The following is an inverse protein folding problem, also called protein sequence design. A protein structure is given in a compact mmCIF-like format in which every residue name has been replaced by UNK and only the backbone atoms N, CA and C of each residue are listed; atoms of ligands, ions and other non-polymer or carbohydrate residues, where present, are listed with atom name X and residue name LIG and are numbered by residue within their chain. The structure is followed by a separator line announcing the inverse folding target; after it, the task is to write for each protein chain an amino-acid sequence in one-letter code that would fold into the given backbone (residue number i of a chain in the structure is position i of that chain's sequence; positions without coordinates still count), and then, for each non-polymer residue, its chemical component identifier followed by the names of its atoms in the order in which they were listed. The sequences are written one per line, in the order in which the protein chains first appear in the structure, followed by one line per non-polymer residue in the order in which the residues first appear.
data_IF_458684652564
#
_entry.id   IF_458684652564
#
_cell.length_a   1.000
_cell.length_b   1.000
_cell.length_c   1.000
_cell.angle_alpha   90.00
_cell.angle_beta   90.00
_cell.angle_gamma   90.00
#
_symmetry.space_group_name_H-M   'P 1'
#
loop_
_entity.id
_entity.type
_entity.pdbx_description
1 polymer ?
#
# COMPACT_ATOMS: atom_id res chain seq x y z
N UNK A 1 0.16 14.02 -2.86
CA UNK A 1 1.13 14.11 -1.25
C UNK A 1 0.34 13.44 -0.12
N UNK A 2 0.29 12.38 0.77
CA UNK A 2 -0.49 11.95 1.78
C UNK A 2 -1.06 13.09 2.80
N UNK A 3 -2.08 13.13 2.85
CA UNK A 3 -2.62 14.31 3.25
C UNK A 3 -3.13 14.02 4.65
N UNK A 4 -3.25 12.65 5.15
CA UNK A 4 -3.83 12.52 6.13
C UNK A 4 -3.57 11.07 6.44
N UNK A 5 -4.17 9.76 7.13
CA UNK A 5 -3.92 8.59 7.01
C UNK A 5 -4.10 7.49 5.84
N UNK A 6 -4.65 8.53 4.90
CA UNK A 6 -4.30 8.22 3.57
C UNK A 6 -4.49 9.86 2.24
N UNK A 7 -4.09 9.06 1.22
CA UNK A 7 -3.76 10.40 0.06
C UNK A 7 -4.76 11.19 -0.26
N UNK A 8 -5.83 10.72 0.22
CA UNK A 8 -7.73 11.73 0.14
C UNK A 8 -7.92 12.53 1.71
N UNK A 9 -6.94 11.97 2.72
CA UNK A 9 -7.50 12.37 4.29
C UNK A 9 -7.63 11.19 5.16
N UNK A 10 -8.61 11.14 5.44
CA UNK A 10 -9.12 9.96 6.41
C UNK A 10 -9.76 8.33 5.75
N UNK A 11 -10.43 8.73 4.79
CA UNK A 11 -10.93 7.45 4.21
C UNK A 11 -10.03 6.96 3.30
N UNK A 12 -9.83 5.24 3.38
CA UNK A 12 -9.55 4.70 2.07
C UNK A 12 -9.75 4.72 1.02
N UNK A 13 -9.36 5.39 -0.29
CA UNK A 13 -9.64 5.05 -1.79
C UNK A 13 -8.97 4.24 -2.18
N UNK A 14 -9.44 4.03 -3.82
CA UNK A 14 -8.95 3.57 -4.61
C UNK A 14 -7.56 3.68 -5.40
N UNK A 15 -6.70 4.89 -4.48
CA UNK A 15 -5.40 5.65 -4.65
C UNK A 15 -4.54 4.34 -4.16
N UNK A 16 -5.20 4.36 -2.50
CA UNK A 16 -4.70 3.87 -1.51
C UNK A 16 -4.00 1.92 -1.68
N UNK A 17 -5.54 1.70 -2.22
CA UNK A 17 -5.22 0.49 -2.76
C UNK A 17 -4.30 0.09 -4.16
N UNK A 18 -4.80 0.90 -5.10
CA UNK A 18 -3.38 0.66 -6.28
C UNK A 18 -1.97 1.03 -5.92
N UNK A 19 -1.46 1.77 -4.73
CA UNK A 19 -0.01 1.68 -4.53
C UNK A 19 -0.37 0.56 -3.81
N UNK A 20 -1.04 -0.24 -3.09
CA UNK A 20 -0.11 -1.56 -2.55
C UNK A 20 -0.58 -2.74 -4.09
N UNK A 21 -1.19 -2.32 -4.77
CA UNK A 21 -1.15 -3.61 -5.62
C UNK A 21 0.01 -2.93 -6.36
N UNK A 22 0.50 -1.81 -6.84
CA UNK A 22 1.79 -1.74 -7.47
C UNK A 22 3.08 -2.32 -6.89
N UNK A 23 3.16 -2.02 -5.63
CA UNK A 23 4.38 -2.53 -4.69
C UNK A 23 4.20 -4.15 -4.73
N UNK A 24 3.13 -4.60 -4.71
CA UNK A 24 2.99 -6.19 -4.73
C UNK A 24 2.95 -6.69 -6.02
N UNK A 25 2.35 -6.37 -6.62
CA UNK A 25 1.82 -7.54 -7.61
C UNK A 25 2.53 -6.29 -9.30
N UNK A 26 3.19 -5.52 -8.60
CA UNK A 26 4.03 -4.79 -10.02
C UNK A 26 5.28 -4.57 -10.11
N UNK A 27 5.93 -3.72 -9.01
CA UNK A 27 6.96 -3.24 -8.83
C UNK A 27 8.10 -4.55 -8.98
N UNK A 28 7.34 -5.06 -7.21
CA UNK A 28 8.33 -5.67 -6.23
C UNK A 28 8.48 -7.60 -7.46
N UNK A 29 7.25 -7.61 -7.69
CA UNK A 29 6.65 -9.24 -8.75
C UNK A 29 7.64 -8.71 -10.18
N UNK A 30 7.65 -7.43 -10.86
CA UNK A 30 8.03 -7.35 -12.21
C UNK A 30 9.85 -6.55 -11.81
N UNK A 31 9.54 -6.49 -11.04
CA UNK A 31 11.19 -5.29 -11.50
C UNK A 31 11.82 -5.68 -9.94
N UNK A 32 12.17 -7.06 -9.30
CA UNK A 32 12.87 -7.02 -7.81
C UNK A 32 14.22 -6.41 -7.70
N UNK A 33 15.11 -6.18 -8.64
CA UNK A 33 15.62 -5.33 -8.58
C UNK A 33 15.88 -4.05 -8.40
N UNK A 34 14.51 -3.29 -8.65
CA UNK A 34 14.60 -2.25 -8.41
C UNK A 34 14.37 -1.92 -6.55
N UNK A 35 14.15 -2.95 -5.94
CA UNK A 35 14.21 -2.62 -4.68
C UNK A 35 14.25 -2.00 -3.58
N UNK A 36 12.24 -1.50 -3.98
CA UNK A 36 11.39 -0.59 -3.11
C UNK A 36 11.37 -0.93 -1.80
N UNK A 37 12.24 -0.15 -1.06
CA UNK A 37 12.08 -0.20 0.15
C UNK A 37 10.83 0.86 1.35
N UNK A 38 9.90 0.16 1.34
CA UNK A 38 9.17 1.51 1.63
C UNK A 38 9.47 1.80 3.11
N UNK A 39 10.32 1.59 3.86
CA UNK A 39 11.05 2.17 4.78
C UNK A 39 12.01 3.71 4.82
N UNK A 40 11.78 3.69 3.59
CA UNK A 40 12.57 5.23 3.06
C UNK A 40 11.74 6.03 3.30
N UNK A 41 10.45 5.39 3.05
CA UNK A 41 9.17 6.61 3.29
C UNK A 41 7.98 6.09 4.16
N UNK A 42 8.25 7.16 5.11
CA UNK A 42 7.36 6.59 6.39
C UNK A 42 6.23 6.60 5.97
N UNK A 43 5.74 7.94 5.03
CA UNK A 43 4.42 8.45 4.89
C UNK A 43 3.48 7.18 3.59
N UNK A 44 4.60 6.81 2.97
CA UNK A 44 3.91 5.97 2.40
C UNK A 44 4.02 4.79 2.84
N UNK A 45 4.75 3.56 3.81
CA UNK A 45 4.58 3.34 4.71
C UNK A 45 3.49 2.97 5.46
N UNK A 46 2.94 4.33 6.03
CA UNK A 46 1.63 4.29 6.66
C UNK A 46 0.80 4.13 5.89
N UNK A 47 0.70 4.69 5.15
CA UNK A 47 -0.51 4.24 3.84
C UNK A 47 -0.79 2.56 3.58
N UNK A 48 0.80 2.05 3.45
CA UNK A 48 0.53 0.41 3.26
C UNK A 48 -0.08 -0.33 4.16
N UNK A 49 0.26 0.24 5.15
CA UNK A 49 -0.07 -0.31 6.43
C UNK A 49 -1.88 -0.59 6.87
N UNK A 50 -1.92 0.84 6.78
CA UNK A 50 -3.49 0.99 7.04
C UNK A 50 -4.18 0.75 6.35
N UNK A 51 -3.74 0.80 4.75
CA UNK A 51 -4.59 -0.30 3.61
C UNK A 51 -4.67 -1.75 3.98
N UNK A 52 -3.56 -2.25 4.81
CA UNK A 52 -3.42 -3.73 5.24
C UNK A 52 -4.01 -4.40 6.18
N UNK A 53 -4.86 -2.96 6.71
CA UNK A 53 -5.24 -3.32 8.23
C UNK A 53 -6.91 -3.27 8.06
N UNK A 54 -7.54 -3.24 6.74
CA UNK A 54 -8.93 -2.82 6.27
C UNK A 54 -8.70 -4.39 6.20
N UNK A 55 -10.07 -4.65 7.53
CA UNK A 55 -10.75 -6.11 7.44
C UNK A 55 -11.01 -7.00 6.45
N UNK A 56 -11.38 -6.17 5.19
CA UNK A 56 -11.80 -6.89 4.02
C UNK A 56 -10.51 -7.12 2.85
N UNK A 57 -9.45 -6.39 3.24
CA UNK A 57 -8.32 -6.91 2.65
C UNK A 57 -7.52 -7.57 3.04
N UNK A 58 -7.40 -7.85 4.45
CA UNK A 58 -6.98 -8.48 4.81
C UNK A 58 -7.27 -9.83 4.69
N UNK A 59 -8.67 -10.36 5.12
CA UNK A 59 -9.05 -11.31 4.49
C UNK A 59 -9.32 -11.57 3.16
N UNK A 60 -8.68 -10.58 2.54
CA UNK A 60 -8.56 -11.38 0.72
C UNK A 60 -6.98 -11.76 0.84
N UNK A 61 -6.26 -10.95 1.54
CA UNK A 61 -4.69 -11.27 1.42
C UNK A 61 -4.11 -12.26 1.99
N UNK A 62 -4.97 -13.03 2.87
CA UNK A 62 -5.31 -14.13 3.52
C UNK A 62 -5.38 -15.77 2.80
N UNK A 63 -6.28 -15.05 1.63
CA UNK A 63 -6.83 -16.35 0.41
C UNK A 63 -5.51 -16.32 -0.17
N UNK A 64 -4.80 -15.45 -0.88
CA UNK A 64 -3.43 -15.40 -1.53
C UNK A 64 -1.83 -16.12 -1.29
#
# INVERSE_FOLDING_TARGET
MVQGKFFMGDNATLADLHLLDILQNGLMAKFPEFGFDSSKYPKLQGVIEAVKSNENIAAYLAKS
#
